data_IF_685785229595
#
_entry.id   IF_685785229595
#
_cell.length_a   1.000
_cell.length_b   1.000
_cell.length_c   1.000
_cell.angle_alpha   90.00
_cell.angle_beta   90.00
_cell.angle_gamma   90.00
#
_symmetry.space_group_name_H-M   'P 1'
#
loop_
_entity.id
_entity.type
_entity.pdbx_description
1 polymer ?
#
# COMPACT_ATOMS: atom_id res chain seq x y z
N UNK A 1 16.49 -12.39 4.14
CA UNK A 1 15.27 -12.01 4.61
C UNK A 1 15.30 -10.48 6.00
N UNK A 2 15.07 -9.68 5.12
CA UNK A 2 15.39 -8.48 6.28
C UNK A 2 13.54 -7.64 6.52
N UNK A 3 13.87 -7.90 7.69
CA UNK A 3 13.05 -7.42 8.63
C UNK A 3 12.31 -6.13 8.25
N UNK A 4 12.97 -5.11 7.19
CA UNK A 4 12.29 -3.99 6.38
C UNK A 4 11.08 -4.98 5.19
N UNK A 5 10.88 -5.58 4.60
CA UNK A 5 10.31 -6.08 4.00
C UNK A 5 8.62 -6.72 4.79
N UNK A 6 9.15 -7.82 6.34
CA UNK A 6 8.36 -7.60 6.50
C UNK A 6 7.13 -6.35 7.68
N UNK A 7 8.39 -5.38 7.66
CA UNK A 7 7.27 -4.27 8.29
C UNK A 7 6.70 -3.90 7.39
N UNK A 8 6.64 -3.37 6.06
CA UNK A 8 6.68 -2.79 4.95
C UNK A 8 5.23 -3.62 4.22
N UNK A 9 5.23 -4.91 4.15
CA UNK A 9 4.33 -6.17 4.08
C UNK A 9 3.13 -6.15 5.19
N UNK A 10 3.72 -6.01 6.04
CA UNK A 10 2.28 -5.22 7.62
C UNK A 10 1.54 -4.36 7.34
N UNK A 11 2.13 -3.17 7.19
CA UNK A 11 1.76 -1.95 6.70
C UNK A 11 0.96 -2.06 5.73
N UNK A 12 1.06 -3.17 4.56
CA UNK A 12 0.48 -2.94 3.14
C UNK A 12 -1.02 -3.71 3.28
N UNK A 13 -0.57 -4.80 4.56
CA UNK A 13 -1.88 -5.50 5.16
C UNK A 13 -2.76 -4.70 5.52
N UNK A 14 -2.30 -3.89 6.43
CA UNK A 14 -3.15 -2.70 7.31
C UNK A 14 -3.90 -1.95 6.39
N UNK A 15 -3.24 -1.24 5.59
CA UNK A 15 -4.05 -0.33 4.16
C UNK A 15 -5.10 -1.01 3.71
N UNK A 16 -4.68 -2.17 3.16
CA UNK A 16 -5.79 -3.59 2.53
C UNK A 16 -6.91 -3.43 3.10
N UNK A 17 -7.06 -3.83 4.37
CA UNK A 17 -7.73 -4.35 5.42
C UNK A 17 -8.62 -3.28 5.57
N UNK A 18 -7.85 -1.52 6.13
CA UNK A 18 -8.98 -0.49 5.95
C UNK A 18 -10.06 -0.33 4.75
N UNK A 19 -9.11 -0.53 3.51
CA UNK A 19 -9.63 -0.24 1.99
C UNK A 19 -11.01 -1.11 1.77
N UNK A 20 -10.76 -2.39 2.21
CA UNK A 20 -11.89 -3.85 2.52
C UNK A 20 -12.89 -2.60 3.61
N UNK A 21 -12.58 -2.41 4.64
CA UNK A 21 -13.51 -2.24 5.26
C UNK A 21 -14.10 -1.44 5.01
N UNK A 22 -13.68 -0.29 4.45
CA UNK A 22 -14.77 1.28 3.98
C UNK A 22 -15.28 0.57 2.78
N UNK A 23 -14.88 -0.42 1.73
CA UNK A 23 -15.50 -0.89 0.43
C UNK A 23 -16.67 -1.46 1.14
N UNK A 24 -16.89 -2.15 2.28
CA UNK A 24 -17.83 -2.91 2.98
C UNK A 24 -18.73 -1.79 3.67
N UNK A 25 -18.77 -0.59 4.02
CA UNK A 25 -19.71 0.25 4.25
C UNK A 25 -20.79 1.11 3.65
N UNK A 26 -22.12 0.74 3.62
CA UNK A 26 -23.12 0.84 2.64
C UNK A 26 -22.75 1.87 1.79
N UNK A 27 -22.02 3.06 2.61
CA UNK A 27 -21.99 4.16 1.26
C UNK A 27 -20.61 4.29 1.47
N UNK A 28 -19.59 4.30 0.45
CA UNK A 28 -18.05 3.79 0.41
C UNK A 28 -17.81 5.21 -0.14
N UNK A 29 -16.92 6.52 0.86
CA UNK A 29 -16.41 7.27 0.09
C UNK A 29 -15.55 7.57 -1.03
N UNK A 30 -16.28 7.74 -1.83
CA UNK A 30 -15.15 7.52 -3.25
C UNK A 30 -14.00 8.11 -3.41
N UNK A 31 -14.25 9.31 -3.10
CA UNK A 31 -13.17 10.32 -2.42
C UNK A 31 -11.70 9.68 -1.67
N UNK A 32 -12.39 8.97 -0.75
CA UNK A 32 -11.30 8.71 0.62
C UNK A 32 -10.77 7.32 -0.18
N UNK A 33 -11.63 6.66 -1.29
CA UNK A 33 -11.48 5.45 -1.73
C UNK A 33 -10.37 5.80 -2.91
N UNK A 34 -10.22 6.48 -3.28
CA UNK A 34 -9.30 7.24 -3.93
C UNK A 34 -8.02 7.28 -3.55
N UNK A 35 -8.45 8.07 -2.61
CA UNK A 35 -7.29 8.73 -1.75
C UNK A 35 -6.32 7.58 -1.09
N UNK A 36 -7.14 5.84 -1.03
CA UNK A 36 -5.89 5.20 -0.32
C UNK A 36 -5.29 4.42 -1.30
N UNK A 37 -6.22 4.45 -2.55
CA UNK A 37 -5.72 3.40 -3.35
C UNK A 37 -4.39 4.36 -4.31
N UNK A 38 -4.68 5.66 -4.21
CA UNK A 38 -2.94 6.71 -4.60
C UNK A 38 -2.06 6.50 -3.61
N UNK A 39 -2.46 6.43 -2.14
CA UNK A 39 -1.38 5.99 -1.37
C UNK A 39 -0.56 4.55 -1.79
N UNK A 40 -1.70 3.64 -1.68
CA UNK A 40 -0.87 2.34 -1.96
C UNK A 40 -0.30 1.92 -3.54
N UNK A 41 -0.35 2.94 -4.59
CA UNK A 41 0.12 3.24 -5.60
C UNK A 41 1.45 3.64 -5.69
N UNK A 42 1.31 5.62 -4.83
CA UNK A 42 2.74 5.65 -4.12
C UNK A 42 3.28 5.02 -3.70
N UNK A 43 3.04 4.00 -2.62
CA UNK A 43 3.72 3.06 -1.54
C UNK A 43 4.43 1.80 -2.58
N UNK A 44 3.63 0.89 -3.95
CA UNK A 44 4.34 0.60 -4.84
C UNK A 44 5.25 0.92 -5.72
N UNK A 45 5.27 1.97 -5.81
CA UNK A 45 6.11 3.08 -6.84
C UNK A 45 7.52 3.13 -5.89
N UNK A 46 7.74 3.33 -5.11
CA UNK A 46 8.47 3.46 -3.92
C UNK A 46 9.25 2.33 -4.08
N UNK A 47 8.92 1.34 -3.93
CA UNK A 47 9.14 0.15 -3.62
C UNK A 47 9.33 -0.50 -4.79
N UNK A 48 8.84 -0.20 -6.05
CA UNK A 48 9.58 -0.38 -7.35
C UNK A 48 11.02 0.28 -7.40
N UNK A 49 10.54 1.71 -7.04
CA UNK A 49 11.58 2.16 -7.52
C UNK A 49 12.97 2.01 -6.53
N UNK A 50 12.91 1.06 -5.04
CA UNK A 50 13.80 0.85 -4.20
C UNK A 50 14.51 -0.25 -4.66
N UNK A 51 13.55 -1.48 -5.29
CA UNK A 51 13.71 -2.52 -5.92
C UNK A 51 14.46 -2.82 -6.97
N UNK A 52 14.05 -1.54 -8.30
CA UNK A 52 15.08 -0.92 -8.96
C UNK A 52 16.62 -0.86 -8.74
N UNK A 53 16.62 0.02 -7.68
CA UNK A 53 18.08 0.95 -7.34
C UNK A 53 18.45 -0.28 -6.93
N UNK A 54 18.21 -1.66 -6.53
CA UNK A 54 18.86 -2.43 -5.59
C UNK A 54 19.24 -3.41 -6.33
N UNK A 55 18.86 -3.20 -7.97
CA UNK A 55 19.18 -4.16 -8.65
C UNK A 55 20.35 -3.49 -9.73
N UNK A 56 21.20 -2.61 -9.08
CA UNK A 56 22.23 -1.47 -9.64
C UNK A 56 23.85 -1.49 -8.98
N UNK A 57 23.45 -2.65 -8.16
CA UNK A 57 24.99 -2.65 -7.23
C UNK A 57 25.18 -3.82 -7.11
#
# INVERSE_FOLDING_TARGET
>A
MTIFSYKLTQLHKRLDDQIRAEMKVRMPDTLRLLRLKRLRLSVKDQLHARALRQQVC
#
